data_IF_517175995644
#
_entry.id   IF_517175995644
#
_cell.length_a   1.000
_cell.length_b   1.000
_cell.length_c   1.000
_cell.angle_alpha   90.00
_cell.angle_beta   90.00
_cell.angle_gamma   90.00
#
_symmetry.space_group_name_H-M   'P 1'
#
loop_
_entity.id
_entity.type
_entity.pdbx_description
1 polymer ?
#
# COMPACT_ATOMS: atom_id res chain seq x y z
N UNK A 1 -80.38 21.87 2.23
CA UNK A 1 -79.48 20.44 1.42
C UNK A 1 -78.69 20.54 0.26
N UNK A 2 -79.41 21.54 -0.56
CA UNK A 2 -79.03 21.70 -2.11
C UNK A 2 -77.72 22.31 -2.04
N UNK A 3 -77.49 23.19 -1.36
CA UNK A 3 -76.71 24.23 -1.58
C UNK A 3 -75.50 23.81 -1.10
N UNK A 4 -75.53 22.10 0.24
CA UNK A 4 -74.10 21.86 0.47
C UNK A 4 -73.49 20.64 -0.58
N UNK A 5 -74.95 20.15 -1.29
CA UNK A 5 -74.57 18.77 -2.00
C UNK A 5 -73.69 19.84 -3.30
N UNK A 6 -74.37 20.97 -3.94
CA UNK A 6 -73.23 21.51 -5.40
C UNK A 6 -72.06 22.11 -5.08
N UNK A 7 -71.72 22.70 -3.43
CA UNK A 7 -70.35 22.51 -3.10
C UNK A 7 -69.66 21.47 -3.07
N UNK A 8 -69.68 20.30 -3.03
CA UNK A 8 -69.40 19.10 -2.90
C UNK A 8 -69.31 18.75 -3.96
N UNK A 9 -69.70 18.72 -5.21
CA UNK A 9 -69.32 18.50 -6.99
C UNK A 9 -68.55 19.20 -7.12
N UNK A 10 -68.38 20.67 -6.96
CA UNK A 10 -67.44 21.36 -7.24
C UNK A 10 -66.33 21.70 -6.80
N UNK A 11 -66.09 21.20 -5.55
CA UNK A 11 -64.67 21.00 -4.93
C UNK A 11 -64.23 19.68 -5.45
N UNK A 12 -64.90 18.66 -5.82
CA UNK A 12 -64.18 17.35 -6.81
C UNK A 12 -64.18 17.33 -7.67
N UNK A 13 -64.83 18.26 -8.50
CA UNK A 13 -64.23 18.87 -10.00
C UNK A 13 -62.88 19.43 -10.07
N UNK A 14 -62.77 20.65 -9.11
CA UNK A 14 -61.70 21.31 -9.24
C UNK A 14 -60.15 20.65 -8.69
N UNK A 15 -60.84 19.42 -7.89
CA UNK A 15 -59.84 18.12 -7.23
C UNK A 15 -59.07 17.71 -8.52
N UNK A 16 -59.87 17.06 -9.54
CA UNK A 16 -59.54 16.25 -10.53
C UNK A 16 -58.97 16.52 -12.01
N UNK A 17 -59.25 18.12 -12.20
CA UNK A 17 -58.43 19.28 -12.50
C UNK A 17 -57.10 19.32 -12.55
N UNK A 18 -56.18 18.91 -11.27
CA UNK A 18 -55.14 18.71 -10.68
C UNK A 18 -54.50 17.67 -10.97
N UNK A 19 -54.09 16.90 -12.38
CA UNK A 19 -52.49 16.16 -12.29
C UNK A 19 -51.87 16.57 -12.41
N UNK A 20 -50.40 16.16 -12.11
CA UNK A 20 -49.32 17.03 -11.75
C UNK A 20 -49.08 16.98 -13.45
N UNK A 21 -48.66 18.09 -13.91
CA UNK A 21 -48.28 18.05 -15.60
C UNK A 21 -46.65 16.45 -15.42
N UNK A 22 -46.85 16.25 -16.44
CA UNK A 22 -45.46 15.24 -16.68
C UNK A 22 -44.09 15.88 -17.28
N UNK A 23 -44.85 16.94 -18.14
CA UNK A 23 -44.06 17.86 -18.36
C UNK A 23 -42.95 18.68 -17.61
N UNK A 24 -43.96 19.09 -16.17
CA UNK A 24 -43.36 20.00 -14.81
C UNK A 24 -42.32 18.90 -13.91
N UNK A 25 -42.31 17.57 -14.62
CA UNK A 25 -41.55 16.57 -13.77
C UNK A 25 -40.40 16.03 -14.54
N UNK A 26 -40.56 16.24 -16.21
CA UNK A 26 -39.45 16.22 -17.27
C UNK A 26 -38.35 16.86 -16.88
N UNK A 27 -38.65 18.50 -16.50
CA UNK A 27 -38.02 19.51 -16.49
C UNK A 27 -37.30 19.62 -15.16
N UNK A 28 -38.15 19.12 -13.98
CA UNK A 28 -37.05 19.28 -12.85
C UNK A 28 -36.04 18.30 -12.23
N UNK A 29 -36.50 17.06 -13.34
CA UNK A 29 -35.68 16.03 -13.58
C UNK A 29 -34.05 16.35 -14.18
N UNK A 30 -34.60 16.73 -15.28
CA UNK A 30 -33.34 17.22 -16.35
C UNK A 30 -32.10 18.73 -15.42
N UNK A 31 -33.19 19.36 -14.94
CA UNK A 31 -32.32 20.12 -14.00
C UNK A 31 -31.43 19.57 -12.54
N UNK A 32 -31.64 18.68 -12.16
CA UNK A 32 -31.32 17.65 -11.35
C UNK A 32 -30.06 17.03 -11.46
N UNK A 33 -30.45 16.56 -12.95
CA UNK A 33 -29.12 16.07 -13.39
C UNK A 33 -27.82 16.86 -14.07
N UNK A 34 -27.92 17.99 -14.43
CA UNK A 34 -27.29 18.93 -15.07
C UNK A 34 -26.32 20.03 -13.91
N UNK A 35 -27.29 19.84 -12.98
CA UNK A 35 -26.47 20.41 -11.74
C UNK A 35 -25.24 18.87 -10.80
N UNK A 36 -25.86 18.01 -11.21
CA UNK A 36 -25.15 16.65 -10.57
C UNK A 36 -23.87 16.66 -11.53
N UNK A 37 -23.96 16.81 -13.02
CA UNK A 37 -22.83 17.05 -13.74
C UNK A 37 -21.83 18.38 -13.12
N UNK A 38 -22.45 19.15 -13.19
CA UNK A 38 -21.81 20.36 -12.22
C UNK A 38 -20.97 20.23 -11.26
N UNK A 39 -21.47 19.31 -10.27
CA UNK A 39 -21.13 19.07 -9.17
C UNK A 39 -19.82 17.92 -9.17
N UNK A 40 -20.17 17.06 -9.77
CA UNK A 40 -18.90 16.01 -9.87
C UNK A 40 -18.06 16.56 -11.04
N UNK A 41 -18.42 17.57 -12.02
CA UNK A 41 -17.37 17.66 -12.52
C UNK A 41 -16.45 18.94 -11.71
N UNK A 42 -16.81 19.49 -10.72
CA UNK A 42 -15.83 20.34 -9.77
C UNK A 42 -15.05 19.95 -9.05
N UNK A 43 -15.94 18.64 -8.53
CA UNK A 43 -15.23 17.21 -7.66
C UNK A 43 -14.32 17.02 -8.15
N UNK A 44 -14.11 16.27 -9.57
CA UNK A 44 -13.09 15.55 -10.23
C UNK A 44 -11.80 16.63 -10.37
N UNK A 45 -12.37 18.10 -10.48
CA UNK A 45 -11.36 19.20 -10.90
C UNK A 45 -10.97 19.53 -9.69
N UNK A 46 -11.28 19.99 -8.37
CA UNK A 46 -10.87 20.13 -6.70
C UNK A 46 -10.04 18.62 -6.78
N UNK A 47 -10.08 17.57 -7.17
CA UNK A 47 -9.20 16.17 -6.38
C UNK A 47 -7.86 16.75 -7.60
N UNK A 48 -7.97 16.46 -9.13
CA UNK A 48 -6.96 16.74 -10.03
C UNK A 48 -5.90 17.53 -9.35
N UNK A 49 -6.57 18.90 -8.56
CA UNK A 49 -5.95 19.85 -8.19
C UNK A 49 -5.07 19.82 -6.92
N UNK A 50 -5.71 19.10 -6.25
CA UNK A 50 -4.99 18.50 -4.33
C UNK A 50 -3.85 17.15 -5.36
N UNK A 51 -3.82 16.51 -6.07
CA UNK A 51 -3.20 15.07 -7.21
C UNK A 51 -1.93 16.08 -7.39
N UNK A 52 -2.15 17.39 -8.31
CA UNK A 52 -0.77 18.45 -8.77
C UNK A 52 0.16 18.48 -7.45
N UNK A 53 -0.83 19.25 -6.63
CA UNK A 53 -0.16 19.14 -5.26
C UNK A 53 0.57 18.46 -4.58
N UNK A 54 0.08 17.37 -4.10
CA UNK A 54 0.53 16.61 -3.66
C UNK A 54 2.25 15.86 -4.46
N UNK A 55 1.27 15.17 -5.77
CA UNK A 55 3.35 15.19 -6.78
C UNK A 55 4.29 15.97 -6.29
N UNK A 56 3.61 17.24 -6.30
CA UNK A 56 5.00 18.48 -6.29
C UNK A 56 5.53 17.89 -5.03
N UNK A 57 4.37 17.75 -3.51
CA UNK A 57 5.04 17.20 -2.40
C UNK A 57 6.17 16.48 -2.65
N UNK A 58 6.01 15.16 -3.12
CA UNK A 58 6.37 14.19 -3.48
C UNK A 58 8.30 14.04 -4.69
N UNK A 59 8.35 15.50 -5.44
CA UNK A 59 8.99 15.74 -5.73
C UNK A 59 10.29 16.44 -4.20
N UNK A 60 9.40 17.41 -3.22
CA UNK A 60 9.86 18.03 -3.17
C UNK A 60 10.43 17.17 -1.51
N UNK A 61 9.72 16.24 -0.99
CA UNK A 61 9.64 15.32 0.08
C UNK A 61 10.62 14.23 -0.26
N UNK A 62 11.20 13.92 -1.20
CA UNK A 62 11.91 12.75 -2.27
C UNK A 62 13.01 11.93 -1.08
N UNK A 63 13.24 12.87 0.21
CA UNK A 63 14.14 12.18 0.55
C UNK A 63 13.80 11.31 2.08
N UNK A 64 12.56 11.93 2.15
CA UNK A 64 11.95 11.89 3.59
C UNK A 64 10.38 10.59 3.51
N UNK A 65 11.43 9.61 4.01
CA UNK A 65 10.48 8.23 3.51
C UNK A 65 9.25 8.45 4.62
N UNK A 66 8.96 9.20 5.81
CA UNK A 66 7.45 9.42 6.65
C UNK A 66 6.98 10.40 5.59
N UNK A 67 7.24 11.52 5.02
CA UNK A 67 6.55 12.25 4.22
C UNK A 67 6.02 11.77 3.17
N UNK A 68 6.63 10.81 2.35
CA UNK A 68 6.26 10.02 1.19
C UNK A 68 5.20 9.16 1.43
N UNK A 69 5.50 8.31 2.83
CA UNK A 69 4.12 7.62 3.32
C UNK A 69 2.53 8.46 3.81
N UNK A 70 3.13 10.17 4.33
CA UNK A 70 1.77 10.60 4.79
C UNK A 70 0.93 11.09 3.15
N UNK A 71 2.04 11.91 1.97
CA UNK A 71 1.70 11.62 0.80
C UNK A 71 0.79 10.47 -0.01
N UNK A 72 1.49 9.19 0.30
CA UNK A 72 0.76 7.98 -0.37
C UNK A 72 -0.48 7.95 0.11
N UNK A 73 -0.47 7.85 1.59
CA UNK A 73 -2.01 7.89 2.29
C UNK A 73 -3.08 8.89 1.86
N UNK A 74 -2.89 10.27 1.41
CA UNK A 74 -3.53 11.31 0.90
C UNK A 74 -4.19 10.97 -0.36
N UNK A 75 -3.14 10.57 -0.74
CA UNK A 75 -3.31 9.76 -2.78
C UNK A 75 -4.28 8.37 -3.11
N UNK A 76 -4.41 7.64 -2.14
CA UNK A 76 -5.01 6.79 -1.85
C UNK A 76 -6.70 7.11 -1.56
N UNK A 77 -6.49 8.02 -0.38
CA UNK A 77 -7.91 8.57 -0.30
C UNK A 77 -8.81 9.75 -1.59
N UNK A 78 -7.52 10.26 -2.30
CA UNK A 78 -8.23 10.88 -3.78
C UNK A 78 -8.63 10.08 -5.00
N UNK A 79 -8.00 8.61 -4.89
CA UNK A 79 -7.73 7.64 -5.65
C UNK A 79 -9.28 7.16 -5.47
N UNK A 80 -9.99 6.77 -4.05
CA UNK A 80 -11.15 6.17 -3.51
C UNK A 80 -12.55 7.65 -4.19
N UNK A 81 -11.85 8.54 -3.85
CA UNK A 81 -13.07 9.61 -4.17
C UNK A 81 -13.28 10.15 -5.36
N UNK A 82 -12.09 10.07 -6.72
CA UNK A 82 -12.61 9.77 -8.03
C UNK A 82 -13.61 8.79 -8.19
N UNK A 83 -13.07 7.83 -7.74
CA UNK A 83 -14.09 6.50 -8.05
C UNK A 83 -15.41 6.66 -7.52
N UNK A 84 -15.52 7.59 -6.36
CA UNK A 84 -17.07 7.61 -5.75
C UNK A 84 -17.75 8.89 -6.66
N UNK A 85 -16.85 9.30 -7.15
CA UNK A 85 -17.48 10.47 -8.03
C UNK A 85 -18.22 9.99 -9.70
N UNK A 86 -17.24 9.07 -9.97
CA UNK A 86 -17.82 7.91 -11.35
C UNK A 86 -19.25 7.42 -10.95
N UNK A 87 -19.09 6.37 -9.67
CA UNK A 87 -20.20 6.29 -9.05
C UNK A 87 -21.79 6.83 -8.70
N UNK A 88 -21.37 8.00 -8.54
CA UNK A 88 -22.61 8.82 -8.37
C UNK A 88 -23.56 8.89 -9.79
N UNK A 89 -22.93 8.68 -10.88
CA UNK A 89 -23.88 8.80 -11.83
C UNK A 89 -24.69 7.45 -12.56
N UNK A 90 -24.74 6.31 -11.54
CA UNK A 90 -24.97 4.95 -11.86
C UNK A 90 -26.49 5.11 -12.19
N UNK A 91 -26.90 5.72 -11.27
CA UNK A 91 -28.56 5.84 -10.94
C UNK A 91 -28.84 6.30 -12.12
N UNK A 92 -28.13 7.25 -12.40
CA UNK A 92 -29.05 8.64 -13.00
C UNK A 92 -28.67 8.30 -15.12
N UNK A 93 -27.27 6.96 -15.36
CA UNK A 93 -27.41 6.41 -16.29
C UNK A 93 -28.09 5.00 -16.60
N UNK A 94 -28.74 4.74 -15.34
CA UNK A 94 -29.73 3.82 -15.63
C UNK A 94 -31.10 4.08 -16.51
N UNK A 95 -31.23 5.52 -15.49
CA UNK A 95 -32.48 6.13 -16.03
C UNK A 95 -32.55 6.88 -17.41
N UNK A 96 -31.63 7.16 -18.03
CA UNK A 96 -31.72 7.49 -18.94
C UNK A 96 -31.79 6.79 -19.84
N UNK A 97 -31.18 5.23 -20.32
CA UNK A 97 -30.95 4.10 -20.92
C UNK A 97 -32.60 3.38 -20.73
N UNK A 98 -33.03 3.64 -19.74
CA UNK A 98 -34.37 3.10 -19.51
C UNK A 98 -35.51 3.85 -20.37
N UNK A 99 -35.36 5.10 -20.16
CA UNK A 99 -36.00 6.11 -21.50
C UNK A 99 -35.79 6.33 -22.63
N UNK A 100 -34.78 6.27 -23.44
CA UNK A 100 -34.54 5.73 -24.64
C UNK A 100 -34.63 4.73 -25.38
N UNK A 101 -34.59 3.39 -24.25
CA UNK A 101 -35.30 2.52 -24.43
C UNK A 101 -36.84 2.63 -25.04
N UNK A 102 -37.38 3.07 -23.94
CA UNK A 102 -38.68 3.70 -23.83
C UNK A 102 -39.20 4.27 -25.39
N UNK A 103 -38.58 5.28 -25.39
CA UNK A 103 -38.60 5.81 -26.94
C UNK A 103 -38.57 5.40 -28.08
N UNK A 104 -37.64 4.03 -27.91
CA UNK A 104 -37.43 2.73 -28.60
C UNK A 104 -36.42 3.16 -29.97
N UNK A 105 -36.30 2.48 -31.19
CA UNK A 105 -35.24 2.99 -32.09
C UNK A 105 -35.58 4.06 -32.87
N UNK A 106 -34.95 5.25 -34.01
CA UNK A 106 -35.46 5.94 -34.70
C UNK A 106 -35.93 5.42 -36.24
N UNK A 107 -36.84 5.78 -36.79
CA UNK A 107 -37.86 5.10 -37.44
C UNK A 107 -36.75 5.12 -39.19
N UNK A 108 -37.14 3.87 -39.26
CA UNK A 108 -36.16 3.45 -40.67
C UNK A 108 -36.56 3.92 -41.84
N UNK A 109 -35.24 4.42 -42.40
CA UNK A 109 -35.37 5.19 -43.53
C UNK A 109 -36.80 4.95 -44.82
N UNK A 110 -37.40 6.01 -45.34
CA UNK A 110 -39.15 5.80 -45.76
C UNK A 110 -39.64 5.30 -44.53
N UNK A 111 -39.90 5.30 -43.00
CA UNK A 111 -41.04 5.89 -42.54
C UNK A 111 -41.81 6.85 -42.24
N UNK A 112 -42.89 7.16 -41.73
CA UNK A 112 -43.33 8.74 -41.19
C UNK A 112 -42.37 9.10 -40.39
N UNK A 113 -42.11 10.78 -40.72
CA UNK A 113 -41.02 11.27 -39.90
C UNK A 113 -41.61 11.22 -38.40
N UNK A 114 -40.17 10.94 -37.13
CA UNK A 114 -40.73 11.27 -35.55
C UNK A 114 -41.42 12.28 -35.24
N UNK A 115 -42.08 12.34 -34.45
CA UNK A 115 -43.01 13.79 -33.84
C UNK A 115 -41.72 14.40 -33.58
N UNK A 116 -41.31 15.73 -33.71
CA UNK A 116 -40.18 16.52 -33.55
C UNK A 116 -40.03 16.30 -32.05
N UNK A 117 -41.05 16.20 -31.10
CA UNK A 117 -40.93 16.43 -29.34
C UNK A 117 -39.96 14.83 -29.33
N UNK A 118 -40.29 14.31 -29.94
CA UNK A 118 -39.32 12.54 -29.26
C UNK A 118 -38.53 12.63 -29.89
N UNK A 119 -37.89 13.17 -31.46
CA UNK A 119 -36.70 13.86 -31.74
C UNK A 119 -35.88 14.38 -30.70
N UNK A 120 -36.23 15.30 -30.44
CA UNK A 120 -35.40 16.46 -29.59
C UNK A 120 -35.37 15.64 -27.99
N UNK A 121 -36.32 14.93 -27.86
CA UNK A 121 -36.00 14.48 -26.55
C UNK A 121 -34.82 13.09 -26.29
N UNK A 122 -34.68 12.41 -27.49
CA UNK A 122 -33.76 11.06 -27.75
C UNK A 122 -32.63 12.12 -27.99
N UNK A 123 -32.24 12.96 -28.75
CA UNK A 123 -31.33 14.28 -28.87
C UNK A 123 -30.89 14.99 -27.35
N UNK A 124 -31.20 15.37 -26.58
CA UNK A 124 -31.32 15.58 -24.96
C UNK A 124 -30.69 14.43 -24.04
N UNK A 125 -31.36 13.64 -24.26
CA UNK A 125 -30.57 12.43 -23.44
C UNK A 125 -29.40 11.82 -23.76
N UNK A 126 -29.16 12.03 -25.43
CA UNK A 126 -27.97 11.21 -25.86
C UNK A 126 -27.23 12.47 -25.45
N UNK A 127 -26.76 13.90 -25.65
CA UNK A 127 -26.24 14.80 -25.04
C UNK A 127 -25.65 14.63 -23.82
N UNK A 128 -26.69 14.45 -22.74
CA UNK A 128 -26.26 14.17 -21.28
C UNK A 128 -26.10 13.15 -21.12
N UNK A 129 -26.17 11.90 -21.38
CA UNK A 129 -25.09 10.58 -21.55
C UNK A 129 -23.88 10.88 -22.13
N UNK A 130 -23.85 11.84 -22.85
CA UNK A 130 -22.22 12.08 -23.31
C UNK A 130 -21.41 12.90 -22.59
N UNK A 131 -22.32 13.87 -21.95
CA UNK A 131 -21.25 14.40 -20.91
C UNK A 131 -21.23 13.75 -19.57
N UNK A 132 -22.17 13.21 -18.97
CA UNK A 132 -21.84 12.25 -18.01
C UNK A 132 -20.76 10.94 -18.02
N UNK A 133 -20.67 10.28 -19.33
CA UNK A 133 -19.62 9.87 -19.85
C UNK A 133 -17.80 10.28 -19.66
N UNK A 134 -18.05 12.06 -20.14
CA UNK A 134 -16.75 12.51 -20.27
C UNK A 134 -16.26 13.27 -18.82
N UNK A 135 -17.36 13.43 -17.52
CA UNK A 135 -16.89 13.27 -16.43
C UNK A 135 -16.17 11.92 -15.79
N UNK A 136 -17.47 10.70 -15.82
CA UNK A 136 -16.84 9.42 -15.68
C UNK A 136 -15.34 9.29 -16.11
N UNK A 137 -15.17 9.40 -17.32
CA UNK A 137 -14.05 9.13 -17.76
C UNK A 137 -12.79 9.55 -17.49
N UNK A 138 -12.81 11.25 -17.16
CA UNK A 138 -11.77 12.09 -16.31
C UNK A 138 -11.69 11.59 -14.96
N UNK A 139 -12.48 11.22 -14.36
CA UNK A 139 -12.84 10.39 -13.09
C UNK A 139 -11.71 8.96 -12.82
N UNK A 140 -12.09 8.33 -14.18
CA UNK A 140 -11.08 6.98 -13.99
C UNK A 140 -9.52 7.52 -14.38
N UNK A 141 -9.49 8.60 -15.07
CA UNK A 141 -8.03 8.75 -15.74
C UNK A 141 -7.27 9.34 -14.66
N UNK A 142 -7.89 10.07 -13.73
CA UNK A 142 -7.40 10.68 -12.92
C UNK A 142 -7.27 9.46 -11.70
N UNK A 143 -7.98 8.55 -11.39
CA UNK A 143 -7.65 7.34 -10.58
C UNK A 143 -6.68 6.78 -11.36
N UNK A 144 -6.07 6.39 -12.09
CA UNK A 144 -5.08 5.46 -12.84
C UNK A 144 -4.09 6.61 -12.52
N UNK A 145 -4.44 7.77 -13.03
CA UNK A 145 -2.95 8.94 -12.50
C UNK A 145 -2.42 8.61 -11.18
N UNK A 146 -3.21 8.52 -10.16
CA UNK A 146 -2.80 8.51 -8.71
C UNK A 146 -2.19 7.61 -8.19
N UNK A 147 -2.92 6.42 -8.85
CA UNK A 147 -2.21 4.87 -8.43
C UNK A 147 -0.85 4.83 -9.29
N UNK A 148 -0.66 5.60 -10.32
CA UNK A 148 0.52 5.98 -10.86
C UNK A 148 1.94 6.24 -9.98
N UNK A 149 1.29 7.37 -9.70
CA UNK A 149 1.77 7.64 -8.23
C UNK A 149 2.78 7.37 -7.06
N UNK A 150 1.59 6.82 -6.41
CA UNK A 150 1.64 5.71 -5.26
C UNK A 150 2.67 4.68 -5.91
N UNK A 151 2.58 4.27 -7.16
CA UNK A 151 3.81 3.21 -7.03
C UNK A 151 5.26 3.97 -7.13
N UNK A 152 5.22 5.24 -8.23
CA UNK A 152 6.30 5.67 -7.85
C UNK A 152 6.69 5.92 -6.56
N UNK A 153 5.72 6.66 -5.55
CA UNK A 153 6.62 6.85 -3.75
C UNK A 153 6.61 5.03 -3.64
N UNK A 154 5.98 3.96 -3.97
CA UNK A 154 6.56 2.71 -3.32
C UNK A 154 8.07 2.97 -3.89
N UNK A 155 8.06 2.89 -5.28
CA UNK A 155 9.55 2.63 -5.72
C UNK A 155 10.87 3.33 -5.02
N UNK A 156 10.75 4.72 -5.13
CA UNK A 156 11.24 5.83 -4.32
C UNK A 156 11.62 5.24 -2.96
N UNK A 157 10.75 5.32 -2.13
CA UNK A 157 10.75 4.76 -0.48
C UNK A 157 12.07 3.12 -0.57
N UNK A 158 11.40 1.89 -1.52
CA UNK A 158 12.14 0.78 -1.55
C UNK A 158 14.21 1.40 -1.98
N UNK A 159 14.20 2.43 -2.75
CA UNK A 159 15.32 2.45 -2.74
C UNK A 159 15.63 3.82 -2.10
N UNK A 160 15.21 4.28 -0.71
CA UNK A 160 15.59 4.80 -0.10
C UNK A 160 15.52 3.76 1.07
N UNK A 161 15.35 3.27 1.08
CA UNK A 161 15.63 1.83 2.52
C UNK A 161 16.71 1.18 1.72
N UNK A 162 17.33 1.13 0.78
CA UNK A 162 18.25 0.47 0.06
C UNK A 162 19.43 1.30 0.43
N UNK A 163 19.19 2.39 0.00
CA UNK A 163 20.32 3.55 0.64
C UNK A 163 21.14 3.84 1.51
N UNK A 164 19.20 3.47 2.80
CA UNK A 164 19.79 3.62 4.26
C UNK A 164 20.38 2.62 5.02
N UNK A 165 20.35 1.12 3.90
CA UNK A 165 20.56 0.11 4.62
C UNK A 165 22.42 0.24 3.97
N UNK A 166 22.48 0.68 2.73
CA UNK A 166 23.69 0.83 2.37
C UNK A 166 24.46 1.75 2.97
N UNK A 167 24.38 2.76 3.04
CA UNK A 167 25.04 3.87 4.19
C UNK A 167 25.34 3.43 5.50
N UNK A 168 24.18 2.92 6.38
CA UNK A 168 24.10 2.45 7.74
C UNK A 168 25.20 1.88 7.68
N UNK A 169 25.87 0.78 6.87
CA UNK A 169 26.86 -0.09 7.38
C UNK A 169 27.97 0.20 6.13
N UNK A 170 28.87 0.39 6.65
CA UNK A 170 30.16 0.61 6.48
C UNK A 170 30.41 -0.33 5.76
N UNK A 171 29.67 -1.42 5.30
CA UNK A 171 30.82 -2.57 4.90
C UNK A 171 31.15 -2.33 3.43
N UNK A 172 31.31 -1.39 2.56
CA UNK A 172 32.09 -0.58 2.12
C UNK A 172 33.42 -0.80 2.33
N UNK A 173 33.51 -0.25 3.19
CA UNK A 173 34.80 -0.13 4.07
C UNK A 173 35.49 -1.15 5.13
N UNK A 174 34.91 -2.02 5.56
CA UNK A 174 34.75 -3.23 6.55
C UNK A 174 35.05 -4.21 5.26
N UNK A 175 34.56 -4.38 4.41
CA UNK A 175 34.86 -5.72 3.26
C UNK A 175 35.05 -4.65 1.97
N UNK A 176 36.54 -3.54 2.18
CA UNK A 176 37.20 -2.79 1.58
C UNK A 176 38.07 -4.01 0.91
N UNK A 177 38.80 -4.07 -0.22
CA UNK A 177 40.15 -4.63 -0.62
C UNK A 177 41.21 -4.27 0.68
N UNK A 178 41.32 -3.31 1.24
CA UNK A 178 42.48 -2.58 2.42
C UNK A 178 42.06 -3.24 3.51
N UNK A 179 41.27 -3.68 3.93
CA UNK A 179 40.99 -4.08 5.22
C UNK A 179 41.29 -5.83 5.04
N UNK A 180 40.90 -5.97 3.10
CA UNK A 180 41.27 -7.91 3.39
C UNK A 180 42.44 -7.83 3.42
N UNK A 181 43.18 -6.73 2.78
CA UNK A 181 45.06 -7.48 2.97
C UNK A 181 45.08 -6.90 4.22
N UNK A 182 44.50 -5.87 5.05
CA UNK A 182 45.13 -5.64 6.80
C UNK A 182 45.11 -7.25 7.33
N UNK A 183 43.87 -7.78 7.08
CA UNK A 183 43.38 -8.86 7.72
C UNK A 183 44.40 -10.23 7.77
N UNK A 184 44.83 -10.28 6.06
CA UNK A 184 45.89 -11.05 5.80
C UNK A 184 47.08 -11.00 6.06
N UNK A 185 47.45 -9.92 5.92
CA UNK A 185 48.91 -9.48 6.37
C UNK A 185 49.12 -9.55 8.24
N UNK A 186 47.71 -9.21 9.42
CA UNK A 186 48.08 -9.46 10.62
C UNK A 186 48.02 -11.11 10.71
N UNK A 187 47.08 -11.86 9.80
CA UNK A 187 47.07 -12.96 10.42
C UNK A 187 48.77 -14.36 9.92
N UNK A 188 49.00 -13.80 8.97
CA UNK A 188 50.17 -14.42 8.36
C UNK A 188 51.65 -13.50 9.07
N UNK A 189 51.45 -12.50 10.33
CA UNK A 189 51.90 -12.10 11.17
C UNK A 189 51.93 -13.19 12.16
N UNK A 190 51.10 -13.48 12.73
CA UNK A 190 50.82 -14.53 13.80
C UNK A 190 50.69 -15.98 13.53
N UNK A 191 50.94 -16.09 12.61
CA UNK A 191 51.20 -17.56 12.02
C UNK A 191 53.22 -17.55 12.01
N UNK A 192 53.61 -16.43 11.48
CA UNK A 192 54.92 -16.56 11.70
C UNK A 192 55.53 -16.06 13.51
N UNK A 193 54.72 -15.56 13.66
CA UNK A 193 55.40 -15.27 15.26
C UNK A 193 55.27 -16.86 15.65
N UNK A 194 53.77 -17.49 15.87
CA UNK A 194 53.55 -18.85 16.51
C UNK A 194 54.56 -19.82 16.04
N UNK A 195 54.93 -19.79 14.70
CA UNK A 195 56.03 -20.76 13.83
C UNK A 195 57.37 -20.46 14.64
N UNK A 196 57.81 -19.24 14.21
CA UNK A 196 59.06 -18.81 14.95
C UNK A 196 59.33 -19.59 16.73
N UNK A 197 58.17 -18.75 17.17
CA UNK A 197 58.03 -19.15 18.77
C UNK A 197 58.25 -20.96 18.48
N UNK A 198 57.71 -21.60 18.33
CA UNK A 198 57.01 -22.89 18.10
C UNK A 198 58.61 -23.26 17.96
N UNK A 199 59.11 -22.97 16.79
CA UNK A 199 60.88 -23.64 16.25
C UNK A 199 61.73 -23.19 17.18
N UNK A 200 61.91 -22.24 17.78
CA UNK A 200 62.71 -21.47 18.63
C UNK A 200 62.44 -22.44 19.91
N UNK A 201 61.22 -22.28 20.84
CA UNK A 201 61.01 -23.89 21.80
C UNK A 201 61.89 -25.10 21.73
N UNK A 202 61.43 -25.34 20.67
CA UNK A 202 62.13 -27.17 20.06
C UNK A 202 63.23 -26.89 19.32
N UNK A 203 63.84 -26.07 18.67
CA UNK A 203 65.28 -26.36 18.26
C UNK A 203 66.46 -25.99 19.47
N UNK A 204 66.15 -24.82 20.49
CA UNK A 204 66.90 -23.92 20.96
C UNK A 204 67.16 -24.31 22.53
N UNK A 205 65.43 -24.44 23.41
CA UNK A 205 64.92 -24.73 24.25
C UNK A 205 64.16 -26.18 24.69
N UNK A 206 64.57 -26.83 23.82
CA UNK A 206 64.01 -28.32 23.74
C UNK A 206 63.66 -29.09 25.75
N UNK A 207 64.86 -28.99 26.48
CA UNK A 207 64.88 -29.17 27.74
C UNK A 207 64.39 -28.20 28.40
N UNK A 208 63.98 -27.24 28.67
CA UNK A 208 62.86 -26.65 29.48
C UNK A 208 62.31 -26.64 28.91
N UNK A 209 61.70 -26.76 27.71
CA UNK A 209 60.09 -27.35 26.89
C UNK A 209 59.31 -28.61 27.81
N UNK A 210 60.55 -29.67 27.63
CA UNK A 210 60.29 -30.86 28.54
C UNK A 210 60.06 -30.97 29.37
N UNK A 211 61.15 -30.61 30.47
CA UNK A 211 61.30 -30.04 31.79
C UNK A 211 59.38 -29.59 32.12
N UNK A 212 59.03 -28.35 31.75
CA UNK A 212 57.74 -27.46 31.70
C UNK A 212 56.76 -28.50 31.65
N UNK A 213 57.09 -29.27 30.40
CA UNK A 213 55.50 -29.99 29.98
C UNK A 213 55.60 -31.24 31.33
N UNK A 214 56.56 -32.33 31.25
CA UNK A 214 56.44 -32.86 32.39
C UNK A 214 56.04 -32.47 33.72
N UNK A 215 56.73 -31.05 34.19
CA UNK A 215 55.91 -30.66 35.43
C UNK A 215 54.40 -30.26 35.24
N UNK A 216 53.75 -30.14 34.12
CA UNK A 216 52.34 -29.77 33.99
C UNK A 216 51.76 -30.88 34.01
N UNK A 217 52.35 -31.76 32.93
CA UNK A 217 51.74 -33.63 33.71
C UNK A 217 51.63 -33.98 35.17
N UNK A 218 53.19 -33.78 35.51
CA UNK A 218 53.05 -33.83 36.92
C UNK A 218 52.09 -33.60 37.84
N UNK A 219 51.53 -32.15 37.22
CA UNK A 219 50.53 -31.23 38.46
C UNK A 219 49.39 -31.57 38.15
N UNK A 220 48.91 -31.71 36.29
CA UNK A 220 47.60 -32.93 35.99
C UNK A 220 47.54 -34.35 37.05
N UNK A 221 48.41 -34.93 37.21
CA UNK A 221 48.26 -36.18 37.67
C UNK A 221 48.08 -35.80 39.22
N UNK A 222 48.65 -34.55 39.61
CA UNK A 222 48.54 -34.56 41.26
C UNK A 222 47.16 -34.19 41.11
N UNK A 223 46.45 -33.73 40.39
CA UNK A 223 45.42 -32.61 40.30
C UNK A 223 44.08 -34.09 39.73
N UNK A 224 44.63 -34.83 38.83
CA UNK A 224 43.48 -35.99 38.82
C UNK A 224 43.79 -37.28 39.68
N UNK A 225 44.57 -37.27 40.04
CA UNK A 225 44.95 -38.33 41.01
C UNK A 225 44.42 -37.79 42.93
N UNK A 226 44.72 -36.60 43.27
CA UNK A 226 44.64 -35.32 44.33
C UNK A 226 43.05 -35.57 44.43
N UNK A 227 42.52 -34.78 43.53
CA UNK A 227 41.13 -34.65 42.89
C UNK A 227 40.23 -35.84 42.92
N UNK A 228 40.96 -37.21 42.84
CA UNK A 228 40.15 -38.35 42.65
C UNK A 228 39.88 -38.87 44.35
N UNK A 229 40.97 -38.82 44.65
CA UNK A 229 41.23 -39.14 46.24
C UNK A 229 40.49 -38.40 47.00
N UNK A 230 40.50 -37.05 47.31
CA UNK A 230 39.90 -36.25 48.01
C UNK A 230 38.41 -35.82 47.64
N UNK A 231 38.10 -36.07 46.32
CA UNK A 231 36.64 -35.96 46.06
C UNK A 231 35.82 -37.50 45.62
N UNK A 232 36.90 -38.29 45.28
CA UNK A 232 36.21 -39.38 44.86
C UNK A 232 35.16 -40.25 45.68
N UNK A 233 34.56 -40.06 46.70
CA UNK A 233 34.00 -40.59 47.61
C UNK A 233 32.86 -39.42 47.95
N UNK A 234 33.22 -38.35 47.44
CA UNK A 234 31.73 -37.61 47.14
C UNK A 234 30.33 -37.84 45.83
N UNK A 235 31.44 -38.24 45.05
CA UNK A 235 30.72 -38.90 43.76
C UNK A 235 30.94 -39.89 43.50
N UNK A 236 30.65 -41.21 44.28
CA UNK A 236 30.23 -42.61 43.88
C UNK A 236 29.24 -42.61 43.99
N UNK A 237 28.45 -43.07 43.16
CA UNK A 237 27.15 -43.21 42.50
C UNK A 237 26.05 -44.66 43.78
N UNK A 238 25.90 -44.72 44.44
CA UNK A 238 25.45 -46.03 45.04
C UNK A 238 24.58 -46.84 43.93
N UNK A 239 25.10 -47.86 43.94
CA UNK A 239 25.31 -48.95 43.10
C UNK A 239 23.89 -49.61 43.37
N UNK A 240 23.21 -49.31 44.42
CA UNK A 240 21.94 -50.18 44.59
C UNK A 240 20.42 -48.92 43.74
N UNK A 241 20.71 -47.63 42.88
CA UNK A 241 20.04 -46.75 42.53
C UNK A 241 20.24 -47.02 41.57
N UNK A 242 19.19 -47.49 40.55
CA UNK A 242 19.81 -47.75 38.90
C UNK A 242 19.50 -46.33 38.33
N UNK A 243 18.81 -45.16 38.91
CA UNK A 243 18.49 -44.05 38.22
C UNK A 243 18.71 -43.08 39.36
N UNK A 244 19.93 -42.39 39.90
CA UNK A 244 19.55 -41.18 39.97
C UNK A 244 19.71 -40.09 39.96
N UNK A 245 18.69 -38.93 40.49
CA UNK A 245 17.88 -37.70 40.67
C UNK A 245 18.78 -36.70 40.00
N UNK A 246 18.63 -36.13 38.79
CA UNK A 246 19.88 -34.97 38.18
C UNK A 246 19.07 -33.75 38.96
N UNK A 247 18.55 -33.26 40.40
CA UNK A 247 18.54 -32.16 40.62
C UNK A 247 20.32 -31.49 41.65
#
# INVERSE_FOLDING_TARGET
MFFRLLRLILVLMLAVSAQPSFDAMAQAIGQGSAQLIVDQQKVVQDLAAKTDGLEKKVADDAEDDAALVDVRLQLEDLSRAALNSALAFRSRLADINNRIEVLGPPPAQGQPQEPAIVTNERGALAAEKAEINAVIASAQNLSIRINGLIDKIGVMRSDLFRNFLAKRYELTDALSPQAFSDAHDQFTGLYKAVSSWLIFAFKFKLQAVLAAALMALGLAAVLLVGGRRLFGRIFEPDPSIEAPSYL
#
